data_IF_358563630015
#
_entry.id   IF_358563630015
#
_cell.length_a   1.000
_cell.length_b   1.000
_cell.length_c   1.000
_cell.angle_alpha   90.00
_cell.angle_beta   90.00
_cell.angle_gamma   90.00
#
_symmetry.space_group_name_H-M   'P 1'
#
loop_
_entity.id
_entity.type
_entity.pdbx_description
1 polymer ?
#
# COMPACT_ATOMS: atom_id res chain seq x y z
N UNK A 1 0.02 -5.31 -5.58
CA UNK A 1 -1.14 -4.06 -5.54
C UNK A 1 -1.79 -3.79 -5.94
N UNK A 2 -3.01 -3.69 -4.90
CA UNK A 2 -4.17 -3.39 -5.06
C UNK A 2 -4.67 -1.78 -5.94
N UNK A 3 -5.14 -1.82 -7.19
CA UNK A 3 -5.35 -0.36 -7.14
C UNK A 3 -6.38 0.15 -6.65
N UNK A 4 -7.70 -0.59 -6.50
CA UNK A 4 -8.85 -0.14 -6.41
C UNK A 4 -8.24 0.71 -4.39
N UNK A 5 -8.03 0.54 -3.85
CA UNK A 5 -7.48 0.99 -2.32
C UNK A 5 -6.95 2.26 -3.09
N UNK A 6 -6.22 2.30 -3.51
CA UNK A 6 -5.55 3.51 -4.17
C UNK A 6 -6.53 4.57 -4.75
N UNK A 7 -7.81 4.28 -5.63
CA UNK A 7 -8.48 4.72 -6.68
C UNK A 7 -9.68 5.29 -5.03
N UNK A 8 -9.88 4.48 -4.10
CA UNK A 8 -10.76 5.19 -2.77
C UNK A 8 -10.13 6.27 -2.12
N UNK A 9 -8.64 6.35 -1.93
CA UNK A 9 -7.95 7.07 -1.32
C UNK A 9 -7.59 8.38 -1.42
N UNK A 10 -8.03 8.46 -2.91
CA UNK A 10 -7.78 9.73 -4.13
C UNK A 10 -8.98 10.33 -4.14
N UNK A 11 -9.98 9.64 -4.12
CA UNK A 11 -11.64 10.17 -4.59
C UNK A 11 -11.87 10.64 -2.95
N UNK A 12 -11.35 10.14 -1.70
CA UNK A 12 -12.15 10.50 -0.44
C UNK A 12 -11.38 12.13 -0.22
N UNK A 13 -10.05 12.11 -0.63
CA UNK A 13 -9.38 13.12 -0.60
C UNK A 13 -9.52 14.66 -1.25
N UNK A 14 -9.97 14.20 -2.53
CA UNK A 14 -11.15 14.80 -3.45
C UNK A 14 -11.99 15.39 -3.13
N UNK A 15 -12.92 14.40 -2.37
CA UNK A 15 -14.33 14.99 -1.67
C UNK A 15 -14.00 15.66 -0.44
N UNK A 16 -13.01 15.47 -0.02
CA UNK A 16 -12.39 16.38 1.22
C UNK A 16 -12.16 17.97 1.02
N UNK A 17 -11.48 18.03 0.00
CA UNK A 17 -11.12 19.26 -0.73
C UNK A 17 -12.49 19.75 -1.39
N UNK A 18 -13.33 19.05 -1.61
CA UNK A 18 -14.82 19.63 -2.77
C UNK A 18 -15.63 20.18 -1.36
N UNK A 19 -15.22 20.20 0.01
CA UNK A 19 -16.09 20.78 1.14
C UNK A 19 -16.87 19.67 1.95
N UNK A 20 -16.84 18.36 0.93
CA UNK A 20 -17.85 17.27 1.86
C UNK A 20 -17.35 16.97 3.60
N UNK A 21 -18.38 16.88 4.25
CA UNK A 21 -18.24 16.62 5.59
C UNK A 21 -17.51 14.80 5.28
N UNK A 22 -16.53 14.90 6.55
CA UNK A 22 -15.54 13.59 6.58
C UNK A 22 -16.52 12.57 6.54
N UNK A 23 -17.20 12.57 7.63
CA UNK A 23 -18.42 11.50 8.09
C UNK A 23 -19.13 11.05 7.21
N UNK A 24 -19.66 11.79 5.95
CA UNK A 24 -20.41 11.35 4.80
C UNK A 24 -19.31 10.60 3.80
N UNK A 25 -18.14 11.01 3.62
CA UNK A 25 -17.10 10.65 2.70
C UNK A 25 -16.70 9.44 3.08
N UNK A 26 -16.43 8.78 4.27
CA UNK A 26 -15.78 7.09 4.87
C UNK A 26 -17.23 6.61 5.34
N UNK A 27 -18.51 7.36 5.13
CA UNK A 27 -19.51 6.10 4.83
C UNK A 27 -20.18 5.36 3.93
N UNK A 28 -20.33 6.70 3.07
CA UNK A 28 -20.26 6.13 1.25
C UNK A 28 -19.18 5.20 0.72
N UNK A 29 -17.98 5.83 1.24
CA UNK A 29 -16.75 4.55 0.50
C UNK A 29 -16.70 3.52 1.29
N UNK A 30 -17.96 3.31 2.16
CA UNK A 30 -17.55 2.15 3.16
C UNK A 30 -16.40 1.79 4.01
N UNK A 31 -15.76 2.96 4.90
CA UNK A 31 -14.53 2.85 5.32
C UNK A 31 -14.88 3.35 6.88
N UNK A 32 -13.68 2.87 7.47
CA UNK A 32 -13.73 3.16 8.98
C UNK A 32 -13.17 4.93 9.04
N UNK A 33 -13.75 5.34 9.99
CA UNK A 33 -13.11 6.90 10.47
C UNK A 33 -11.69 6.73 10.60
N UNK A 34 -10.76 5.76 10.83
CA UNK A 34 -9.47 6.05 11.28
C UNK A 34 -9.02 5.35 9.65
N UNK A 35 -9.33 5.19 9.07
CA UNK A 35 -9.01 4.96 7.57
C UNK A 35 -8.82 6.26 7.18
N UNK A 36 -9.99 7.20 7.25
CA UNK A 36 -9.96 8.32 6.33
C UNK A 36 -8.98 9.17 7.36
N UNK A 37 -8.47 9.32 8.23
CA UNK A 37 -8.37 9.98 9.07
C UNK A 37 -6.18 9.54 9.36
N UNK A 38 -6.05 8.18 8.64
CA UNK A 38 -5.14 7.91 8.33
C UNK A 38 -4.09 8.76 6.85
N UNK A 39 -4.72 8.74 6.22
CA UNK A 39 -4.44 8.74 4.28
C UNK A 39 -5.23 10.35 4.40
N UNK A 40 -5.69 10.94 5.33
CA UNK A 40 -5.65 12.69 5.35
C UNK A 40 -4.28 13.29 5.80
N UNK A 41 -3.92 12.55 6.93
CA UNK A 41 -2.80 13.42 7.75
C UNK A 41 -1.43 12.60 6.74
N UNK A 42 -1.49 11.77 6.29
CA UNK A 42 -0.63 11.41 5.05
C UNK A 42 -0.75 12.64 3.87
N UNK A 43 -1.91 12.89 3.49
CA UNK A 43 -1.54 14.42 2.43
C UNK A 43 -1.56 15.02 3.11
N UNK A 44 -1.31 15.78 4.12
CA UNK A 44 -1.46 16.86 4.63
C UNK A 44 0.15 16.87 4.96
N UNK A 45 1.23 16.60 5.15
CA UNK A 45 2.20 15.64 5.73
C UNK A 45 3.22 16.23 3.94
N UNK A 46 2.67 16.51 2.93
CA UNK A 46 3.42 16.62 1.43
C UNK A 46 3.89 15.36 1.03
N UNK A 47 3.62 14.04 1.54
CA UNK A 47 4.09 13.05 0.43
C UNK A 47 3.50 12.85 -0.38
N UNK A 48 4.54 13.26 -1.66
CA UNK A 48 4.12 13.10 -3.08
C UNK A 48 3.11 11.65 -3.39
N UNK A 49 3.54 10.61 -2.53
CA UNK A 49 3.01 9.25 -3.21
C UNK A 49 2.10 8.80 -1.61
N UNK A 50 1.53 9.72 -0.97
CA UNK A 50 0.68 9.37 0.50
C UNK A 50 -0.48 8.32 -0.11
N UNK A 51 -0.55 8.17 -1.46
CA UNK A 51 -2.06 7.71 -1.31
C UNK A 51 -1.43 5.94 -1.63
N UNK A 52 -0.38 6.19 -2.01
CA UNK A 52 0.54 4.37 -2.28
C UNK A 52 0.60 3.62 -0.63
N UNK A 53 0.34 2.59 -0.90
CA UNK A 53 0.67 1.70 0.40
C UNK A 53 2.61 1.89 0.36
N UNK A 54 2.56 2.04 1.79
CA UNK A 54 4.21 1.67 1.99
C UNK A 54 4.28 0.32 2.59
N UNK A 55 5.49 0.33 1.86
CA UNK A 55 6.23 -1.39 2.79
C UNK A 55 5.72 -1.32 4.03
N UNK A 56 5.44 -2.41 4.49
CA UNK A 56 4.87 -2.73 6.50
C UNK A 56 6.26 -3.73 6.19
N UNK A 57 7.36 -3.70 5.82
CA UNK A 57 8.18 -4.47 6.05
C UNK A 57 9.35 -3.76 6.90
N UNK A 58 9.83 -4.15 8.17
CA UNK A 58 11.06 -3.43 8.82
C UNK A 58 11.92 -2.67 8.10
N UNK A 59 12.29 -1.46 8.29
CA UNK A 59 13.38 -1.29 7.61
C UNK A 59 14.53 -2.21 8.06
N UNK A 60 14.65 -2.27 9.51
CA UNK A 60 15.73 -2.85 9.94
C UNK A 60 15.52 -4.53 9.92
N UNK A 61 15.19 -5.39 9.43
CA UNK A 61 15.13 -6.59 10.17
C UNK A 61 16.47 -6.98 10.91
N UNK A 62 16.28 -7.34 12.62
CA UNK A 62 17.10 -7.76 13.07
C UNK A 62 17.46 -9.01 13.19
N UNK A 63 16.67 -9.81 11.61
CA UNK A 63 17.08 -10.86 11.20
C UNK A 63 17.02 -10.87 9.69
N UNK A 64 18.00 -9.93 9.77
CA UNK A 64 18.08 -9.88 7.63
C UNK A 64 18.96 -11.19 7.24
N UNK A 65 18.36 -12.20 6.50
CA UNK A 65 19.15 -13.14 5.65
C UNK A 65 20.47 -12.36 4.77
N UNK A 66 21.26 -13.38 4.91
CA UNK A 66 22.92 -13.11 4.54
C UNK A 66 21.92 -12.88 2.87
N UNK A 67 22.74 -11.35 2.68
CA UNK A 67 22.46 -11.05 0.92
C UNK A 67 22.34 -12.38 -0.29
N UNK A 68 23.36 -12.66 0.06
CA UNK A 68 24.02 -14.44 -1.01
C UNK A 68 22.64 -15.34 -0.96
N UNK A 69 22.10 -15.79 0.59
CA UNK A 69 21.03 -16.52 0.92
C UNK A 69 19.92 -16.22 0.16
N UNK A 70 19.50 -14.63 0.56
CA UNK A 70 18.13 -13.94 -0.33
C UNK A 70 18.28 -13.68 -1.92
N UNK A 71 19.23 -13.89 -2.70
CA UNK A 71 19.47 -13.98 -3.86
C UNK A 71 19.68 -15.65 -4.14
N UNK A 72 20.14 -16.55 -3.65
CA UNK A 72 19.13 -17.79 -3.96
C UNK A 72 18.25 -18.01 -3.85
N UNK A 73 17.30 -17.69 -3.10
CA UNK A 73 16.20 -17.92 -2.79
C UNK A 73 15.60 -17.21 -3.79
N UNK A 74 15.50 -16.58 -4.41
CA UNK A 74 14.71 -15.99 -5.89
C UNK A 74 15.17 -16.29 -6.81
N UNK A 75 16.90 -16.71 -7.23
CA UNK A 75 16.77 -17.71 -8.05
C UNK A 75 16.02 -18.79 -8.21
N UNK A 76 15.99 -19.49 -6.95
CA UNK A 76 15.45 -20.55 -6.90
C UNK A 76 13.84 -20.69 -6.94
N UNK A 77 13.24 -19.55 -6.75
CA UNK A 77 11.91 -19.21 -6.95
C UNK A 77 11.46 -18.92 -8.60
N UNK A 78 12.30 -18.36 -9.20
CA UNK A 78 12.49 -17.82 -10.69
C UNK A 78 12.27 -19.44 -11.59
N UNK A 79 13.28 -19.75 -10.88
CA UNK A 79 13.40 -21.56 -11.71
C UNK A 79 12.38 -22.16 -11.31
N UNK A 80 12.01 -22.09 -10.37
CA UNK A 80 10.43 -23.40 -9.86
C UNK A 80 9.11 -23.27 -10.66
N UNK A 81 9.21 -21.52 -10.92
CA UNK A 81 8.00 -21.04 -11.76
C UNK A 81 8.56 -21.29 -13.20
N UNK A 82 9.20 -21.11 -13.63
CA UNK A 82 9.94 -21.89 -15.26
C UNK A 82 9.34 -23.38 -15.31
N UNK A 83 9.97 -24.22 -14.52
CA UNK A 83 9.31 -25.97 -14.64
C UNK A 83 7.67 -25.92 -14.41
N UNK A 84 7.11 -25.30 -13.86
CA UNK A 84 5.96 -25.49 -13.89
C UNK A 84 4.96 -24.86 -14.86
N UNK A 85 5.55 -24.12 -15.79
CA UNK A 85 5.11 -23.95 -16.99
C UNK A 85 5.16 -24.69 -18.31
N UNK A 86 6.16 -25.77 -18.06
CA UNK A 86 6.46 -26.17 -19.24
C UNK A 86 6.26 -27.89 -19.01
N UNK A 87 4.87 -28.25 -18.17
CA UNK A 87 4.94 -29.39 -17.81
C UNK A 87 3.13 -29.44 -18.83
#
# INVERSE_FOLDING_TARGET
MDKREERLRLEAIKRYLGGEEPSSIYRDIERSKSWFFKWLNRYQYGDHHWYKELSRAPKLPQRALDPHMEQLIIQIRKNSKIQSMLR
#
